data_IF_377533714727
#
_entry.id   IF_377533714727
#
_cell.length_a   1.000
_cell.length_b   1.000
_cell.length_c   1.000
_cell.angle_alpha   90.00
_cell.angle_beta   90.00
_cell.angle_gamma   90.00
#
_symmetry.space_group_name_H-M   'P 1'
#
loop_
_entity.id
_entity.type
_entity.pdbx_description
1 polymer ?
#
# COMPACT_ATOMS: atom_id res chain seq x y z
N UNK A 1 -9.94 -17.83 -6.13
CA UNK A 1 -10.81 -16.22 -6.35
C UNK A 1 -9.55 -15.77 -4.96
N UNK A 2 -8.61 -15.01 -4.88
CA UNK A 2 -7.80 -14.86 -3.92
C UNK A 2 -8.46 -13.54 -3.74
N UNK A 3 -8.99 -13.35 -2.73
CA UNK A 3 -9.95 -11.93 -2.01
C UNK A 3 -9.00 -11.37 -1.07
N UNK A 4 -8.14 -10.85 -1.70
CA UNK A 4 -7.74 -9.67 -1.01
C UNK A 4 -8.85 -9.45 0.39
N UNK A 5 -7.44 -8.45 1.34
CA UNK A 5 -7.95 -7.73 2.89
C UNK A 5 -7.79 -6.36 2.40
N UNK A 6 -9.13 -5.53 2.65
CA UNK A 6 -9.29 -4.09 2.86
C UNK A 6 -9.63 -4.12 3.92
N UNK A 7 -8.83 -3.67 4.61
CA UNK A 7 -8.99 -2.49 6.01
C UNK A 7 -8.63 -1.25 6.28
N UNK A 8 -9.79 -0.80 7.07
CA UNK A 8 -9.99 0.66 7.35
C UNK A 8 -8.95 0.93 7.99
N UNK A 9 -8.20 2.19 7.95
CA UNK A 9 -7.40 3.02 8.39
C UNK A 9 -7.16 4.30 8.36
N UNK A 10 -7.76 4.92 9.25
CA UNK A 10 -7.45 6.36 9.45
C UNK A 10 -8.99 6.62 8.47
N UNK A 11 -8.30 8.07 7.64
CA UNK A 11 -9.08 8.52 6.79
C UNK A 11 -8.67 7.90 5.61
N UNK A 12 -8.81 6.29 5.41
CA UNK A 12 -8.21 5.55 4.12
C UNK A 12 -8.58 4.34 4.74
N UNK A 13 -7.84 3.23 4.07
CA UNK A 13 -8.13 1.79 3.93
C UNK A 13 -6.80 0.94 3.14
N UNK A 14 -6.31 0.08 3.64
CA UNK A 14 -5.15 -0.44 3.34
C UNK A 14 -5.67 -1.66 2.46
N UNK A 15 -5.03 -2.03 1.76
CA UNK A 15 -5.47 -3.05 0.41
C UNK A 15 -3.83 -4.18 0.28
N UNK A 16 -4.31 -5.51 0.91
CA UNK A 16 -3.39 -6.59 1.28
C UNK A 16 -3.93 -7.68 0.31
N UNK A 17 -2.85 -8.39 -0.18
CA UNK A 17 -3.47 -9.65 -1.21
C UNK A 17 -1.99 -10.71 -1.01
N UNK A 18 -2.98 -11.89 -0.89
CA UNK A 18 -2.02 -13.26 -0.96
C UNK A 18 -1.10 -12.79 -2.27
N UNK A 19 -0.18 -13.42 -2.56
CA UNK A 19 0.70 -13.67 -3.51
C UNK A 19 0.62 -14.67 -4.25
N UNK A 20 -0.57 -15.54 -4.15
CA UNK A 20 -1.17 -16.90 -4.59
C UNK A 20 -1.88 -17.67 -3.97
N UNK A 21 -2.75 -18.22 -4.82
CA UNK A 21 -3.73 -19.11 -3.83
C UNK A 21 -3.12 -20.60 -3.11
N UNK A 22 -2.91 -20.61 -2.17
CA UNK A 22 -2.11 -20.93 -1.15
C UNK A 22 -0.67 -21.11 -0.61
N UNK A 23 -0.55 -19.10 -0.98
CA UNK A 23 0.82 -18.45 -0.36
C UNK A 23 0.54 -17.86 0.84
N UNK A 24 1.51 -18.43 1.52
CA UNK A 24 1.62 -17.94 2.88
C UNK A 24 2.24 -16.43 3.10
N UNK A 25 2.74 -16.04 1.65
CA UNK A 25 3.30 -14.84 1.25
C UNK A 25 2.15 -13.68 1.23
N UNK A 26 2.12 -12.59 1.72
CA UNK A 26 1.33 -11.27 1.40
C UNK A 26 2.03 -10.37 0.03
N UNK A 27 1.60 -9.63 0.26
CA UNK A 27 1.68 -8.20 -0.69
C UNK A 27 0.76 -6.81 -0.42
N UNK A 28 1.55 -5.95 -0.39
CA UNK A 28 0.67 -4.49 -0.35
C UNK A 28 0.33 -3.78 -1.76
N UNK A 29 -1.23 -4.01 -1.98
CA UNK A 29 -1.92 -4.09 -3.27
C UNK A 29 -1.55 -2.17 -3.74
N UNK A 30 -2.21 -1.52 -2.60
CA UNK A 30 -2.46 -0.55 -2.38
C UNK A 30 -2.70 -0.08 -1.14
N UNK A 31 -2.48 1.33 -0.95
CA UNK A 31 -2.35 2.34 -0.18
C UNK A 31 -3.72 3.56 -0.26
N UNK A 32 -5.06 3.30 0.04
CA UNK A 32 -5.66 4.90 0.00
C UNK A 32 -6.51 5.44 0.78
N UNK A 33 -5.61 6.92 0.39
CA UNK A 33 -5.85 7.99 1.24
C UNK A 33 -6.56 9.07 0.34
N UNK A 34 -7.47 10.15 0.99
CA UNK A 34 -8.30 10.79 0.34
C UNK A 34 -8.45 10.62 -1.15
N UNK A 35 -8.91 9.40 -1.28
CA UNK A 35 -9.85 8.80 -2.43
C UNK A 35 -8.61 8.76 -3.82
N UNK A 36 -6.98 9.29 -3.26
CA UNK A 36 -6.13 8.08 -4.22
C UNK A 36 -5.70 6.79 -3.83
N UNK A 37 -5.29 6.30 -4.59
CA UNK A 37 -4.46 4.65 -4.63
C UNK A 37 -2.75 5.09 -4.52
N UNK A 38 -2.47 4.74 -3.56
CA UNK A 38 -0.66 4.71 -3.69
C UNK A 38 -0.32 3.07 -3.63
N UNK A 39 0.33 2.86 -5.10
CA UNK A 39 0.74 1.60 -5.14
C UNK A 39 2.22 1.36 -4.76
N UNK A 40 2.92 0.72 -3.90
CA UNK A 40 4.24 0.56 -3.36
C UNK A 40 4.43 -0.55 -4.75
N UNK A 41 6.19 -0.53 -4.77
CA UNK A 41 6.86 -2.06 -5.31
C UNK A 41 6.45 -3.16 -4.65
N UNK A 42 5.83 -4.05 -5.62
CA UNK A 42 5.66 -5.72 -5.06
C UNK A 42 6.76 -5.80 -3.96
N UNK A 43 6.18 -5.94 -2.90
CA UNK A 43 7.36 -6.90 -1.70
C UNK A 43 6.33 -7.61 -1.16
N UNK A 44 7.19 -9.38 -0.63
CA UNK A 44 6.72 -10.45 -0.62
C UNK A 44 6.87 -10.12 1.25
N UNK A 45 6.02 -10.17 2.35
CA UNK A 45 5.89 -10.16 3.21
C UNK A 45 5.38 -11.80 4.01
N UNK A 46 5.91 -11.98 5.47
CA UNK A 46 5.61 -13.75 5.74
C UNK A 46 4.04 -13.92 6.07
N UNK A 47 3.39 -12.95 6.20
CA UNK A 47 2.14 -12.80 6.95
C UNK A 47 1.10 -11.82 6.40
N UNK A 48 0.09 -11.83 6.45
CA UNK A 48 -0.98 -10.39 6.22
C UNK A 48 -1.04 -9.90 7.35
N UNK A 49 -0.44 -9.93 8.97
CA UNK A 49 -0.37 -9.02 9.64
C UNK A 49 0.59 -8.49 9.61
N UNK A 50 1.64 -8.67 9.22
CA UNK A 50 3.00 -8.21 8.80
C UNK A 50 3.11 -7.21 7.84
N UNK A 51 1.95 -7.58 6.65
CA UNK A 51 1.61 -6.89 5.21
C UNK A 51 0.89 -5.42 6.10
N UNK A 52 -0.22 -5.97 6.50
CA UNK A 52 -0.66 -4.75 7.14
C UNK A 52 -0.26 -3.91 8.38
N UNK A 53 0.80 -4.58 8.93
CA UNK A 53 1.64 -3.20 9.56
C UNK A 53 2.45 -2.76 8.59
N UNK A 54 2.99 -2.81 7.83
CA UNK A 54 4.20 -2.22 6.82
C UNK A 54 2.96 -1.51 6.05
N UNK A 55 1.88 -2.02 6.30
CA UNK A 55 1.02 -1.14 5.06
C UNK A 55 0.76 0.05 5.98
N UNK A 56 0.47 0.11 7.16
CA UNK A 56 0.20 1.39 8.34
C UNK A 56 1.41 2.54 8.04
N UNK A 57 2.59 1.59 8.28
CA UNK A 57 3.60 2.08 8.17
C UNK A 57 4.11 3.11 7.00
N UNK A 58 3.95 2.85 5.83
CA UNK A 58 3.73 3.39 4.39
C UNK A 58 2.82 4.54 4.40
N UNK A 59 1.37 4.01 5.01
CA UNK A 59 0.09 5.03 4.80
C UNK A 59 0.67 6.19 5.89
N UNK A 60 1.42 6.34 7.21
CA UNK A 60 1.53 7.03 8.04
C UNK A 60 2.80 8.07 7.61
N UNK A 61 3.60 7.82 6.49
CA UNK A 61 4.78 8.17 5.76
C UNK A 61 4.08 8.33 4.79
N UNK A 62 3.11 8.67 4.11
CA UNK A 62 2.54 9.13 2.80
C UNK A 62 1.62 10.07 3.37
N UNK A 63 1.05 10.14 4.15
CA UNK A 63 0.12 11.19 4.92
C UNK A 63 0.72 12.21 5.39
N UNK A 64 1.96 12.13 6.28
CA UNK A 64 3.15 13.33 6.72
C UNK A 64 3.76 14.09 5.21
N UNK A 65 4.02 12.92 4.26
CA UNK A 65 4.82 13.89 3.42
C UNK A 65 3.99 13.61 1.65
N UNK A 66 2.61 13.97 2.15
CA UNK A 66 1.36 14.36 0.99
C UNK A 66 1.96 15.12 -0.48
N UNK A 67 2.50 16.32 -0.19
CA UNK A 67 2.52 17.69 -0.68
C UNK A 67 3.78 16.90 -1.58
N UNK A 68 4.66 16.11 -0.96
CA UNK A 68 6.41 16.21 -2.05
C UNK A 68 5.94 14.68 -3.00
N UNK A 69 4.87 14.16 -2.50
CA UNK A 69 4.07 13.31 -3.72
C UNK A 69 3.47 13.53 -4.67
N UNK A 70 4.14 14.42 -5.57
CA UNK A 70 3.31 14.89 -6.68
C UNK A 70 3.32 14.35 -8.12
N UNK A 71 2.23 13.73 -8.81
CA UNK A 71 2.36 13.67 -9.95
C UNK A 71 2.82 12.19 -10.33
N UNK A 72 2.74 10.99 -9.87
CA UNK A 72 2.92 9.92 -10.38
C UNK A 72 3.73 8.99 -9.77
N UNK A 73 5.42 8.85 -9.65
CA UNK A 73 6.12 7.60 -8.73
C UNK A 73 6.89 8.41 -8.06
N UNK A 74 7.18 8.26 -6.79
CA UNK A 74 7.64 8.62 -5.53
C UNK A 74 8.74 7.71 -5.53
N UNK A 75 9.81 7.69 -4.83
CA UNK A 75 11.08 6.78 -4.19
C UNK A 75 10.74 7.36 -3.02
N UNK A 76 10.63 5.91 -1.93
CA UNK A 76 10.33 6.32 -0.49
C UNK A 76 11.58 5.53 0.30
N UNK A 77 13.06 6.32 0.11
CA UNK A 77 14.29 5.63 0.90
C UNK A 77 13.99 5.17 1.95
N UNK A 78 13.15 5.45 3.28
CA UNK A 78 12.91 4.88 4.22
C UNK A 78 12.65 3.30 4.04
N UNK A 79 11.76 3.17 3.21
CA UNK A 79 11.06 1.96 3.08
C UNK A 79 12.30 0.75 1.72
N UNK A 80 12.62 1.74 1.08
CA UNK A 80 13.35 1.26 0.09
C UNK A 80 12.20 0.34 -0.97
N UNK A 81 11.54 1.58 -1.14
CA UNK A 81 10.54 1.04 -2.31
C UNK A 81 10.18 2.53 -2.93
N UNK A 82 9.63 1.85 -4.19
CA UNK A 82 8.80 3.26 -5.38
C UNK A 82 7.21 2.90 -4.62
N UNK A 83 6.29 4.13 -4.96
CA UNK A 83 5.32 4.07 -4.47
C UNK A 83 4.59 5.01 -6.38
N UNK A 84 4.13 4.65 -6.85
CA UNK A 84 3.14 4.48 -7.93
C UNK A 84 2.02 5.32 -7.36
N UNK A 85 1.36 6.89 -7.51
CA UNK A 85 0.25 7.47 -7.33
C UNK A 85 -0.95 7.42 -8.73
N UNK A 86 -1.77 6.48 -7.88
CA UNK A 86 -2.88 6.52 -9.21
C UNK A 86 -3.95 7.00 -8.82
N UNK A 87 -3.96 8.07 -9.53
CA UNK A 87 -5.24 9.07 -9.17
C UNK A 87 -6.91 8.20 -9.42
N UNK A 88 -7.97 9.07 -8.68
CA UNK A 88 -8.90 8.73 -8.64
C UNK A 88 -9.67 8.13 -9.79
N UNK A 89 -9.96 7.56 -11.01
CA UNK A 89 -10.47 7.46 -11.93
C UNK A 89 -12.04 8.34 -11.73
N UNK A 90 -11.73 9.06 -12.67
CA UNK A 90 -12.93 10.29 -12.82
C UNK A 90 -13.92 9.46 -13.69
#
# INVERSE_FOLDING_TARGET
MNIGIIEPYNSGFLEVLPEGEDSDYWQIAAIHINGQAFCPTPQLYRSEQVALVKAAKIYDWIAEHEPEISNGTCYCSKFNLILWQQPKVS
#
